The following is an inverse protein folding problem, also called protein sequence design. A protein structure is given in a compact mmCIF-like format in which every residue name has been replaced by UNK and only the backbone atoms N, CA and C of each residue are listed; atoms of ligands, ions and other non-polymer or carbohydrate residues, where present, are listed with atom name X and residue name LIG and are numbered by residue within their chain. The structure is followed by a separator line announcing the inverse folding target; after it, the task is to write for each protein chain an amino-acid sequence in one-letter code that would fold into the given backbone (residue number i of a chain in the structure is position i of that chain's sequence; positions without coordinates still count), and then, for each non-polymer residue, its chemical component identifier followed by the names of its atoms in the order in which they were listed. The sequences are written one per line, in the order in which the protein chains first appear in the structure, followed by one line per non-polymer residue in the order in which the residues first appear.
data_IF_697859747420
#
_entry.id   IF_697859747420
#
_cell.length_a   1.000
_cell.length_b   1.000
_cell.length_c   1.000
_cell.angle_alpha   90.00
_cell.angle_beta   90.00
_cell.angle_gamma   90.00
#
_symmetry.space_group_name_H-M   'P 1'
#
loop_
_entity.id
_entity.type
_entity.pdbx_description
1 polymer ?
#
# COMPACT_ATOMS: atom_id res chain seq x y z
N UNK A 1 -18.44 5.68 -18.71
CA UNK A 1 -18.32 5.83 -17.15
C UNK A 1 -17.40 5.32 -16.67
N UNK A 2 -16.30 5.56 -16.07
CA UNK A 2 -15.21 4.84 -15.55
C UNK A 2 -15.80 4.53 -14.52
N UNK A 3 -15.69 3.17 -14.03
CA UNK A 3 -15.89 2.33 -12.35
C UNK A 3 -15.06 3.02 -11.40
N UNK A 4 -15.76 3.88 -10.54
CA UNK A 4 -15.21 4.47 -9.43
C UNK A 4 -13.68 2.78 -8.75
N UNK A 5 -12.79 3.00 -8.58
CA UNK A 5 -12.07 2.33 -8.14
C UNK A 5 -11.27 2.46 -6.32
N UNK A 6 -11.74 1.50 -5.37
CA UNK A 6 -10.99 1.43 -4.16
C UNK A 6 -9.97 0.85 -3.78
N UNK A 7 -9.16 0.93 -2.83
CA UNK A 7 -8.30 0.21 -2.11
C UNK A 7 -7.82 0.44 -0.92
N UNK A 8 -7.20 -0.51 -0.23
CA UNK A 8 -6.91 -0.93 1.29
C UNK A 8 -5.41 -0.63 1.35
N UNK A 9 -4.80 0.74 2.29
CA UNK A 9 -3.78 1.01 2.79
C UNK A 9 -3.52 1.42 4.02
N UNK A 10 -1.91 1.05 4.15
CA UNK A 10 -1.70 1.21 5.37
C UNK A 10 -0.32 2.57 5.30
N UNK A 11 -1.05 3.73 5.57
CA UNK A 11 0.20 4.81 5.50
C UNK A 11 1.50 4.66 6.62
N UNK A 12 2.87 4.59 5.74
CA UNK A 12 3.96 4.92 6.25
C UNK A 12 3.96 6.01 7.16
N UNK A 13 4.33 5.75 8.53
CA UNK A 13 4.21 7.39 9.36
C UNK A 13 5.87 7.14 9.85
N UNK A 14 6.01 8.04 10.46
CA UNK A 14 7.28 8.72 11.59
C UNK A 14 8.34 8.60 10.37
N UNK A 15 9.73 8.58 10.93
CA UNK A 15 11.56 8.88 9.85
C UNK A 15 11.21 8.13 8.80
N UNK A 16 10.98 6.90 9.11
CA UNK A 16 10.68 5.95 7.40
C UNK A 16 9.89 6.37 6.43
N UNK A 17 8.48 7.00 6.92
CA UNK A 17 7.65 7.54 5.97
C UNK A 17 8.06 8.67 5.90
N UNK A 18 8.70 9.67 6.43
CA UNK A 18 9.41 11.03 6.09
C UNK A 18 10.20 10.71 4.74
N UNK A 19 11.30 10.07 5.23
CA UNK A 19 12.65 9.23 4.34
C UNK A 19 11.87 9.40 2.88
N UNK A 20 10.81 8.61 3.37
CA UNK A 20 10.49 7.64 1.80
C UNK A 20 9.50 9.14 1.36
N UNK A 21 8.67 9.84 1.57
CA UNK A 21 8.04 10.67 0.94
C UNK A 21 9.17 11.56 0.58
N UNK A 22 10.13 11.97 0.85
CA UNK A 22 11.65 13.02 0.74
C UNK A 22 11.98 12.26 -0.87
N UNK A 23 12.03 10.94 -0.97
CA UNK A 23 12.67 9.97 -1.86
C UNK A 23 12.30 10.01 -3.30
N UNK A 24 10.24 10.17 -2.95
CA UNK A 24 9.26 10.03 -3.80
C UNK A 24 9.32 11.17 -4.66
N UNK A 25 9.33 12.52 -3.64
CA UNK A 25 9.35 13.72 -4.15
C UNK A 25 10.60 14.10 -5.44
N UNK A 26 11.75 13.57 -4.65
CA UNK A 26 13.10 13.83 -5.44
C UNK A 26 12.82 12.75 -6.99
N UNK A 27 11.94 11.63 -6.92
CA UNK A 27 12.46 10.49 -7.87
C UNK A 27 11.43 10.83 -8.92
N UNK A 28 10.08 11.72 -8.22
CA UNK A 28 8.52 11.40 -9.64
C UNK A 28 8.07 12.60 -8.88
N UNK A 29 8.08 13.72 -8.83
CA UNK A 29 7.68 15.07 -8.31
C UNK A 29 6.23 15.06 -8.70
N UNK A 30 5.76 14.60 -9.59
CA UNK A 30 4.21 14.40 -9.90
C UNK A 30 3.29 13.29 -9.21
N UNK A 31 3.94 12.61 -8.40
CA UNK A 31 3.13 11.31 -7.87
C UNK A 31 2.84 12.31 -6.46
N UNK A 32 3.01 13.06 -5.83
CA UNK A 32 2.78 13.47 -4.62
C UNK A 32 1.49 13.67 -3.62
N UNK A 33 0.48 13.38 -4.65
CA UNK A 33 -1.22 13.20 -4.13
C UNK A 33 -1.61 12.05 -3.18
N UNK A 34 -0.66 10.74 -3.30
CA UNK A 34 -1.00 10.02 -1.89
C UNK A 34 0.20 9.60 -1.46
N UNK A 35 0.44 9.55 -0.17
CA UNK A 35 0.83 9.32 0.64
C UNK A 35 1.58 7.92 0.98
N UNK A 36 2.88 7.89 1.49
CA UNK A 36 3.59 6.61 1.23
C UNK A 36 2.44 5.84 2.02
N UNK A 37 2.57 4.65 1.72
CA UNK A 37 1.78 3.49 1.53
C UNK A 37 2.36 1.79 1.37
N UNK A 38 1.57 1.28 2.34
CA UNK A 38 1.40 -0.22 2.21
C UNK A 38 0.16 -0.46 1.73
N UNK A 39 -0.03 -1.64 0.73
CA UNK A 39 -1.48 -2.06 0.08
C UNK A 39 -1.70 -3.07 0.18
N UNK A 40 -2.59 -2.87 0.79
CA UNK A 40 -3.10 -4.67 1.05
C UNK A 40 -4.21 -4.87 0.57
N UNK A 41 -4.97 -4.31 -0.07
CA UNK A 41 -6.02 -4.23 -1.22
C UNK A 41 -5.86 -3.32 -2.47
N UNK A 42 -4.96 -3.92 -3.79
CA UNK A 42 -4.64 -3.04 -4.55
C UNK A 42 -6.31 -2.26 -5.16
N UNK A 43 -5.90 -1.01 -6.12
CA UNK A 43 -7.46 -0.70 -6.63
C UNK A 43 -8.40 -1.53 -7.42
N UNK A 44 -9.48 -1.73 -7.10
CA UNK A 44 -10.35 -2.55 -7.46
C UNK A 44 -11.80 -2.22 -7.26
N UNK A 45 -12.84 -2.24 -8.48
CA UNK A 45 -14.38 -1.54 -8.61
C UNK A 45 -15.13 -2.61 -7.07
N UNK A 46 -15.90 -2.34 -6.89
CA UNK A 46 -16.90 -2.80 -5.62
C UNK A 46 -17.97 -3.83 -5.98
N UNK A 47 -18.10 -4.52 -5.32
CA UNK A 47 -19.29 -5.41 -6.27
C UNK A 47 -20.55 -5.11 -5.40
N UNK A 48 -20.89 -4.00 -4.70
CA UNK A 48 -21.82 -3.46 -3.92
C UNK A 48 -21.36 -1.99 -3.29
N UNK A 49 -22.05 -1.64 -2.13
CA UNK A 49 -21.65 -0.33 -1.61
C UNK A 49 -20.22 0.07 -0.89
N UNK A 50 -20.24 1.46 -0.74
CA UNK A 50 -19.03 1.83 0.43
C UNK A 50 -19.35 1.13 1.82
N UNK A 51 -20.73 1.01 2.10
CA UNK A 51 -20.81 0.75 3.38
C UNK A 51 -21.23 -0.73 3.86
N UNK A 52 -21.83 -1.54 2.53
CA UNK A 52 -21.35 -2.92 2.73
C UNK A 52 -19.62 -3.51 2.83
N UNK A 53 -18.90 -3.02 1.98
CA UNK A 53 -17.97 -2.80 1.80
C UNK A 53 -16.89 -2.64 2.92
N UNK A 54 -17.42 -1.13 3.73
CA UNK A 54 -17.23 -1.24 5.13
C UNK A 54 -17.00 -2.19 6.52
N UNK A 55 -18.60 -2.30 6.23
CA UNK A 55 -19.03 -4.05 6.95
C UNK A 55 -17.96 -5.05 7.27
N UNK A 56 -17.79 -5.38 5.65
CA UNK A 56 -16.58 -6.46 5.72
C UNK A 56 -15.44 -6.07 6.04
N UNK A 57 -14.68 -4.99 5.45
CA UNK A 57 -13.91 -4.57 5.96
C UNK A 57 -13.35 -4.89 7.88
N UNK A 58 -14.42 -3.70 8.63
CA UNK A 58 -14.25 -4.08 9.92
C UNK A 58 -14.64 -5.11 10.37
N UNK A 59 -14.85 -6.55 9.77
CA UNK A 59 -15.10 -7.54 10.49
C UNK A 59 -14.11 -7.99 10.37
N UNK A 60 -13.43 -8.46 9.36
CA UNK A 60 -11.96 -8.86 9.10
C UNK A 60 -10.72 -8.31 9.70
N UNK A 61 -10.67 -7.17 9.81
CA UNK A 61 -9.72 -6.32 10.41
C UNK A 61 -10.01 -6.45 11.84
N UNK A 62 -11.03 -5.87 12.24
CA UNK A 62 -11.41 -6.20 14.06
C UNK A 62 -10.89 -7.45 13.92
N UNK A 63 -10.88 -8.49 13.80
CA UNK A 63 -10.24 -10.06 14.79
C UNK A 63 -8.93 -10.10 14.12
N UNK A 64 -8.19 -9.33 13.19
CA UNK A 64 -6.79 -8.94 12.55
C UNK A 64 -6.15 -8.21 13.95
N UNK A 65 -4.99 -9.03 14.12
CA UNK A 65 -4.02 -8.63 15.25
C UNK A 65 -3.51 -7.43 14.71
N UNK A 66 -3.09 -6.05 15.04
CA UNK A 66 -2.10 -5.51 14.96
C UNK A 66 -0.61 -6.53 14.53
N UNK A 67 0.54 -5.89 13.65
CA UNK A 67 1.77 -6.63 13.32
C UNK A 67 2.48 -5.68 12.85
N UNK A 68 3.78 -6.35 12.81
CA UNK A 68 5.10 -5.42 12.68
C UNK A 68 5.17 -6.11 10.99
N UNK A 69 5.99 -5.18 10.32
CA UNK A 69 6.47 -5.47 8.89
C UNK A 69 7.92 -4.84 8.97
N UNK A 70 8.97 -5.01 8.37
CA UNK A 70 10.12 -4.85 8.09
C UNK A 70 10.27 -4.05 6.72
N UNK A 71 10.59 -3.25 6.31
CA UNK A 71 11.18 -2.60 4.85
C UNK A 71 12.67 -3.13 4.35
N UNK A 72 12.52 -4.17 3.59
CA UNK A 72 13.71 -4.66 2.53
C UNK A 72 14.85 -3.75 1.58
N UNK A 73 15.32 -4.29 0.80
CA UNK A 73 15.97 -3.90 -0.18
C UNK A 73 14.82 -3.03 -1.17
N UNK A 74 15.66 -2.44 -2.28
CA UNK A 74 14.79 -1.83 -3.44
C UNK A 74 14.52 -2.20 -4.43
N UNK A 75 13.54 -2.66 -5.24
CA UNK A 75 13.91 -3.39 -6.69
C UNK A 75 12.89 -2.58 -7.82
N UNK A 76 12.49 -3.40 -8.46
CA UNK A 76 12.09 -3.07 -9.58
C UNK A 76 10.39 -4.05 -10.38
N UNK A 77 9.66 -3.74 -10.93
CA UNK A 77 8.48 -4.32 -11.61
C UNK A 77 8.69 -4.49 -13.15
N UNK A 78 10.37 -3.82 -13.24
CA UNK A 78 10.40 -3.45 -14.94
C UNK A 78 10.88 -5.28 -15.24
N UNK A 79 10.82 -5.88 -16.81
CA UNK A 79 10.15 -5.26 -17.85
C UNK A 79 8.67 -4.39 -17.62
N UNK A 80 7.53 -5.64 -16.54
CA UNK A 80 6.03 -5.70 -16.57
C UNK A 80 5.58 -4.22 -16.16
N UNK A 81 6.60 -3.82 -15.37
CA UNK A 81 5.96 -2.04 -15.04
C UNK A 81 7.05 -1.00 -14.90
N UNK A 82 7.43 -0.13 -15.42
CA UNK A 82 8.46 0.94 -15.13
C UNK A 82 8.39 1.28 -13.19
N UNK A 83 8.38 0.47 -12.53
CA UNK A 83 7.84 0.96 -10.65
C UNK A 83 8.64 0.71 -9.86
N UNK A 84 9.34 1.42 -9.16
CA UNK A 84 10.89 1.48 -8.68
C UNK A 84 9.90 0.92 -6.89
N UNK A 85 10.03 0.29 -6.25
CA UNK A 85 9.73 -0.32 -4.67
C UNK A 85 10.43 -0.45 -3.66
N UNK A 86 10.03 -0.37 -2.47
CA UNK A 86 10.72 -1.24 -1.34
C UNK A 86 9.98 -2.17 -1.27
N UNK A 87 10.84 -3.35 -0.96
CA UNK A 87 10.04 -5.08 -0.54
C UNK A 87 9.93 -4.97 0.56
N UNK A 88 8.41 -5.41 1.17
CA UNK A 88 8.47 -5.63 2.35
C UNK A 88 9.16 -7.50 3.15
N UNK A 89 10.17 -7.23 3.73
CA UNK A 89 10.93 -8.18 4.34
C UNK A 89 10.45 -9.23 5.13
N UNK A 90 10.58 -8.71 6.35
CA UNK A 90 9.40 -9.34 7.43
C UNK A 90 8.10 -8.83 7.78
N UNK A 91 7.14 -9.94 7.71
CA UNK A 91 5.74 -9.57 7.82
C UNK A 91 4.96 -9.55 6.60
N UNK A 92 5.94 -9.94 5.34
CA UNK A 92 5.25 -10.05 4.15
C UNK A 92 3.79 -11.87 3.90
N UNK A 93 4.21 -12.14 4.62
CA UNK A 93 3.47 -13.48 5.03
C UNK A 93 2.24 -12.95 5.59
N UNK A 94 2.31 -11.88 6.68
CA UNK A 94 1.29 -11.51 7.25
C UNK A 94 0.39 -10.73 6.40
N UNK A 95 1.05 -9.91 5.48
CA UNK A 95 0.04 -9.00 4.74
C UNK A 95 -0.73 -9.79 3.33
N UNK A 96 0.05 -10.90 2.64
CA UNK A 96 -0.41 -12.13 1.96
C UNK A 96 -1.74 -12.62 2.57
N UNK A 97 -1.57 -13.29 3.72
CA UNK A 97 -2.61 -13.77 4.23
C UNK A 97 -3.88 -12.79 4.70
N UNK A 98 -3.81 -11.36 5.40
CA UNK A 98 -4.62 -10.37 4.98
C UNK A 98 -5.09 -10.09 3.85
N UNK A 99 -4.13 -10.09 2.93
CA UNK A 99 -4.59 -9.71 1.72
C UNK A 99 -5.93 -10.57 1.33
N UNK A 100 -5.46 -12.10 1.15
CA UNK A 100 -6.17 -13.36 0.48
C UNK A 100 -7.58 -12.78 1.49
N UNK A 101 -7.66 -13.11 2.89
CA UNK A 101 -9.14 -12.79 3.62
C UNK A 101 -9.82 -11.91 3.33
N UNK A 102 -9.15 -10.79 3.19
CA UNK A 102 -9.76 -9.54 2.14
C UNK A 102 -10.05 -9.94 1.30
N UNK A 103 -9.83 -10.49 0.03
CA UNK A 103 -10.01 -10.56 -1.13
C UNK A 103 -11.91 -11.38 -1.45
N UNK A 104 -12.86 -11.15 -0.42
CA UNK A 104 -13.78 -11.52 -0.74
C UNK A 104 -15.06 -10.96 -0.69
N UNK A 105 -16.15 -11.94 -0.88
CA UNK A 105 -17.58 -10.65 -1.18
C UNK A 105 -17.80 -10.15 -2.09
N UNK A 106 -18.14 -8.51 -1.63
CA UNK A 106 -18.40 -7.58 -2.46
C UNK A 106 -16.55 -6.84 -2.76
N UNK A 107 -15.51 -7.27 -2.34
CA UNK A 107 -14.23 -6.78 -2.17
C UNK A 107 -13.47 -7.92 -3.60
N UNK A 108 -14.17 -8.94 -3.58
CA UNK A 108 -13.58 -10.04 -4.20
C UNK A 108 -13.09 -9.18 -6.30
N UNK A 109 -12.08 -9.84 -6.04
CA UNK A 109 -11.50 -9.05 -7.39
C UNK A 109 -9.99 -10.00 -8.19
N UNK A 110 -10.33 -10.14 -9.67
CA UNK A 110 -9.17 -11.09 -10.03
C UNK A 110 -8.45 -10.43 -10.68
N UNK A 111 -7.00 -10.12 -9.84
CA UNK A 111 -5.67 -8.76 -10.07
C UNK A 111 -5.38 -9.82 -11.23
N UNK A 112 -4.56 -9.00 -11.90
CA UNK A 112 -3.83 -8.96 -12.99
C UNK A 112 -2.24 -9.80 -12.88
N UNK A 113 -1.80 -9.21 -11.71
CA UNK A 113 -0.97 -9.86 -11.22
C UNK A 113 -0.80 -10.39 -9.95
N UNK A 114 0.12 -11.37 -9.37
CA UNK A 114 0.13 -12.05 -8.38
C UNK A 114 0.56 -10.54 -6.78
N UNK A 115 0.03 -10.64 -6.10
CA UNK A 115 0.56 -10.02 -4.57
C UNK A 115 1.77 -9.68 -4.07
N UNK A 116 2.27 -8.72 -4.70
CA UNK A 116 3.48 -8.98 -3.48
C UNK A 116 3.48 -7.51 -2.72
N UNK A 117 3.97 -7.84 -1.43
CA UNK A 117 3.97 -6.70 -0.52
C UNK A 117 5.22 -5.55 -0.63
N UNK A 118 4.14 -4.40 -0.80
CA UNK A 118 5.60 -3.72 -1.64
C UNK A 118 4.64 -2.21 -1.17
N UNK A 119 6.16 -1.14 -1.18
CA UNK A 119 6.14 0.19 -1.21
C UNK A 119 6.24 1.18 -2.14
N UNK A 120 5.90 1.48 -2.89
CA UNK A 120 6.26 2.24 -4.12
C UNK A 120 6.88 3.28 -4.25
N UNK A 121 7.81 3.82 -4.46
CA UNK A 121 9.00 4.67 -4.18
C UNK A 121 8.36 5.54 -5.60
N UNK A 122 8.66 5.15 -6.93
CA UNK A 122 8.71 5.82 -8.03
C UNK A 122 7.76 5.21 -9.28
N UNK A 123 7.22 5.41 -10.16
CA UNK A 123 6.21 5.16 -11.27
C UNK A 123 7.46 5.91 -12.48
N UNK A 124 7.60 5.17 -13.22
CA UNK A 124 8.63 5.85 -14.13
C UNK A 124 8.31 5.60 -15.62
N UNK A 125 8.46 6.49 -16.43
CA UNK A 125 7.70 6.82 -18.09
C UNK A 125 8.30 5.92 -18.77
N UNK A 126 9.39 4.92 -18.30
CA UNK A 126 10.39 3.97 -19.43
C UNK A 126 11.01 3.25 -18.25
N UNK A 127 11.36 2.09 -18.84
CA UNK A 127 12.79 1.09 -18.09
C UNK A 127 13.50 1.77 -17.85
N UNK A 128 14.56 1.84 -19.01
CA UNK A 128 15.48 2.98 -18.22
C UNK A 128 15.80 3.74 -17.38
N UNK A 129 15.17 4.77 -17.91
CA UNK A 129 14.17 5.76 -16.13
C UNK A 129 14.29 5.19 -14.97
N UNK A 130 13.29 4.07 -15.16
CA UNK A 130 12.99 3.31 -13.61
C UNK A 130 14.37 2.58 -13.75
N UNK A 131 15.03 2.23 -14.13
CA UNK A 131 16.65 1.97 -13.81
C UNK A 131 17.49 2.59 -12.87
N UNK A 132 17.47 3.65 -13.74
CA UNK A 132 17.91 5.00 -12.89
C UNK A 132 17.49 5.61 -11.70
N UNK A 133 16.07 5.69 -11.82
CA UNK A 133 15.66 5.87 -10.39
C UNK A 133 16.03 4.81 -9.12
N UNK A 134 16.37 3.44 -9.91
CA UNK A 134 16.39 2.73 -8.74
C UNK A 134 17.78 2.45 -8.30
N UNK A 135 18.87 2.86 -9.05
CA UNK A 135 20.01 3.46 -8.86
C UNK A 135 20.56 4.40 -7.56
N UNK A 136 19.48 5.25 -7.49
CA UNK A 136 19.69 6.56 -6.89
C UNK A 136 19.06 6.19 -5.54
N UNK A 137 17.44 5.63 -5.36
CA UNK A 137 16.99 5.14 -4.70
C UNK A 137 17.78 3.64 -3.56
N UNK A 138 18.44 3.27 -4.32
CA UNK A 138 19.47 2.56 -3.53
C UNK A 138 20.75 2.81 -3.10
N UNK A 139 21.11 3.69 -3.23
CA UNK A 139 22.04 4.50 -2.83
C UNK A 139 21.45 5.38 -1.70
N UNK A 140 20.82 6.14 -1.63
CA UNK A 140 19.80 6.69 -0.41
C UNK A 140 18.98 5.78 0.72
N UNK A 141 18.95 4.83 0.50
CA UNK A 141 18.38 3.81 1.44
C UNK A 141 19.75 3.16 2.13
N UNK A 142 20.44 2.72 1.32
CA UNK A 142 21.66 1.75 2.09
C UNK A 142 22.17 2.82 2.80
N UNK A 143 22.02 4.91 2.50
CA UNK A 143 22.29 5.46 3.62
C UNK A 143 21.07 6.05 4.84
N UNK A 144 20.19 5.19 4.46
CA UNK A 144 19.39 5.61 5.67
C UNK A 144 19.94 4.74 7.12
N UNK A 145 19.93 5.64 8.23
CA UNK A 145 20.39 4.87 9.38
C UNK A 145 19.09 4.76 10.44
N UNK A 146 18.04 5.18 10.53
CA UNK A 146 16.92 4.97 10.94
C UNK A 146 16.10 3.59 11.04
N UNK A 147 14.94 3.45 11.73
CA UNK A 147 14.65 1.61 12.02
C UNK A 147 13.31 2.22 10.48
N UNK A 148 13.74 0.66 9.73
CA UNK A 148 12.99 -0.19 9.11
C UNK A 148 11.52 -0.54 9.08
N UNK A 149 11.33 -0.28 10.22
CA UNK A 149 10.10 -1.47 10.82
C UNK A 149 8.76 -0.65 11.00
N UNK A 150 8.12 -1.32 10.69
CA UNK A 150 6.26 -0.21 10.28
C UNK A 150 5.20 -1.59 11.28
N UNK A 151 4.45 -0.46 12.02
CA UNK A 151 3.44 -1.06 12.79
C UNK A 151 2.72 -1.15 11.78
N UNK A 152 1.68 -2.27 11.46
CA UNK A 152 0.46 -2.15 10.95
C UNK A 152 -0.97 -2.50 11.55
N UNK A 153 -1.18 -1.32 12.75
CA UNK A 153 -2.37 -1.62 13.27
C UNK A 153 -3.59 -0.75 12.70
N UNK A 154 -3.83 0.20 11.74
CA UNK A 154 -4.86 0.98 11.03
C UNK A 154 -4.65 0.85 9.71
N UNK A 155 -5.87 0.70 8.80
CA UNK A 155 -5.71 0.44 7.19
C UNK A 155 -6.47 1.66 7.31
N UNK A 156 -6.28 2.37 5.80
CA UNK A 156 -7.62 3.36 5.55
C UNK A 156 -8.44 3.07 4.10
N UNK A 157 -9.61 2.97 4.02
CA UNK A 157 -9.98 2.85 2.94
C UNK A 157 -10.31 3.89 2.17
N UNK A 158 -9.50 3.68 0.96
CA UNK A 158 -9.40 4.69 0.34
C UNK A 158 -10.37 4.83 -1.38
N UNK A 159 -10.57 6.13 -2.09
CA UNK A 159 -11.43 5.77 -3.25
C UNK A 159 -10.56 6.70 -3.70
N UNK A 160 -10.72 5.99 -5.35
CA UNK A 160 -9.82 7.02 -6.35
C UNK A 160 -11.27 8.25 -7.09
N UNK A 161 -10.85 9.32 -7.14
CA UNK A 161 -11.90 9.90 -7.32
C UNK A 161 -11.62 10.79 -9.14
N UNK A 162 -10.56 10.58 -9.04
CA UNK A 162 -9.48 11.09 -10.77
C UNK A 162 -8.53 10.43 -10.63
N UNK A 163 -8.16 9.99 -11.97
CA UNK A 163 -7.02 9.12 -12.35
C UNK A 163 -5.69 9.45 -10.87
N UNK A 164 -4.97 8.75 -10.34
CA UNK A 164 -4.34 8.74 -9.40
C UNK A 164 -4.33 10.03 -8.31
N UNK A 165 -5.81 10.61 -8.11
CA UNK A 165 -6.13 11.39 -7.06
C UNK A 165 -7.11 10.58 -5.96
N UNK A 166 -6.41 10.45 -5.00
CA UNK A 166 -6.95 9.26 -3.78
C UNK A 166 -7.33 10.21 -2.67
N UNK A 167 -8.93 10.13 -2.24
CA UNK A 167 -9.42 10.31 -0.92
C UNK A 167 -9.84 9.50 0.38
N UNK A 168 -9.65 9.50 1.58
CA UNK A 168 -9.28 8.88 2.48
C UNK A 168 -11.36 8.73 2.83
N UNK A 169 -11.59 7.54 3.09
CA UNK A 169 -13.15 7.32 3.15
C UNK A 169 -13.09 7.07 4.54
N UNK A 170 -12.56 5.73 5.00
CA UNK A 170 -12.50 5.77 6.42
C UNK A 170 -11.44 4.81 6.69
N UNK A 171 -11.37 5.26 8.42
CA UNK A 171 -10.00 4.15 8.63
C UNK A 171 -10.71 2.88 9.15
N UNK A 172 -9.86 1.65 8.72
CA UNK A 172 -10.26 0.50 9.74
C UNK A 172 -9.43 0.31 10.54
N UNK A 173 -9.74 -0.08 11.77
CA UNK A 173 -8.46 -0.41 12.80
C UNK A 173 -8.28 -1.82 12.80
N UNK A 174 -7.07 -1.82 12.65
CA UNK A 174 -6.83 -3.99 13.11
C UNK A 174 -6.91 -4.19 14.78
N UNK A 175 -7.73 -5.19 14.84
CA UNK A 175 -7.62 -5.88 16.73
C UNK A 175 -9.12 -4.75 17.42
N UNK A 176 -9.55 -4.26 16.59
CA UNK A 176 -10.65 -3.52 17.69
C UNK A 176 -11.52 -4.76 18.43
N UNK A 177 -11.48 -4.24 19.78
CA UNK A 177 -12.43 -4.78 20.44
C UNK A 177 -13.63 -4.77 20.58
N UNK A 178 -14.02 -5.72 19.95
CA UNK A 178 -15.63 -6.12 19.89
C UNK A 178 -16.38 -5.78 22.31
N UNK A 179 -16.71 -3.97 21.93
CA UNK A 179 -17.25 -3.72 22.64
C UNK A 179 -18.35 -4.95 23.03
N UNK A 180 -18.68 -5.69 23.54
CA UNK A 180 -20.00 -6.43 23.62
C UNK A 180 -20.54 -5.87 24.81
N UNK A 181 -21.72 -5.40 24.02
CA UNK A 181 -23.45 -4.11 24.51
C UNK A 181 -23.73 -5.89 25.25
#
# INVERSE_FOLDING_TARGET
MQSLRYALVAYVKGPVGEFVESLRRELHPELPHFAAHLTLLPPRPLQGTENAALQVLAGICGRTDPFEVSLGGMDSFAPTTPTVYIRVAYGAMRMCELHEQLNTQILEFVEEWDYIPHLTIAKMPSEPAAEQALRIAVDRWEKYAGSRRVLVDRLTFVREESPNCWVDLAPVPLGGTLVSR
#
